data_IF_822274078166
#
_entry.id   IF_822274078166
#
_cell.length_a   1.000
_cell.length_b   1.000
_cell.length_c   1.000
_cell.angle_alpha   90.00
_cell.angle_beta   90.00
_cell.angle_gamma   90.00
#
_symmetry.space_group_name_H-M   'P 1'
#
loop_
_entity.id
_entity.type
_entity.pdbx_description
1 polymer ?
#
# COMPACT_ATOMS: atom_id res chain seq x y z
N UNK A 1 -35.17 25.59 -22.08
CA UNK A 1 -35.07 25.46 -20.56
C UNK A 1 -33.84 24.39 -20.73
N UNK A 2 -32.54 24.16 -20.47
CA UNK A 2 -31.49 22.85 -20.88
C UNK A 2 -31.18 22.58 -19.43
N UNK A 3 -31.56 21.56 -19.15
CA UNK A 3 -31.04 21.31 -17.32
C UNK A 3 -30.37 19.34 -17.42
N UNK A 4 -29.72 19.11 -16.63
CA UNK A 4 -29.08 18.19 -16.16
C UNK A 4 -29.44 17.46 -14.61
N UNK A 5 -29.91 16.25 -14.61
CA UNK A 5 -29.89 15.69 -13.18
C UNK A 5 -28.80 14.38 -13.04
N UNK A 6 -28.32 14.33 -12.05
CA UNK A 6 -27.93 13.08 -12.11
C UNK A 6 -27.41 12.72 -10.55
N UNK A 7 -27.17 11.44 -10.02
CA UNK A 7 -26.89 11.25 -8.72
C UNK A 7 -25.78 11.20 -8.03
N UNK A 8 -24.49 12.16 -8.35
CA UNK A 8 -23.59 12.04 -7.93
C UNK A 8 -22.15 10.94 -8.15
N UNK A 9 -21.67 10.52 -7.29
CA UNK A 9 -20.99 9.76 -7.97
C UNK A 9 -20.78 8.53 -6.57
N UNK A 10 -19.96 7.27 -7.26
CA UNK A 10 -20.36 6.43 -5.99
C UNK A 10 -18.51 6.15 -5.44
N UNK A 11 -18.36 6.28 -4.46
CA UNK A 11 -17.17 6.49 -3.42
C UNK A 11 -16.78 4.97 -2.51
N UNK A 12 -15.85 4.38 -3.27
CA UNK A 12 -15.65 2.90 -2.39
C UNK A 12 -15.76 3.32 -0.84
N UNK A 13 -15.72 1.96 -0.46
CA UNK A 13 -15.61 1.66 1.04
C UNK A 13 -14.78 2.01 1.47
N UNK A 14 -14.54 2.99 2.90
CA UNK A 14 -12.52 3.16 3.31
C UNK A 14 -12.18 1.81 3.87
N UNK A 15 -10.99 1.45 3.92
CA UNK A 15 -9.84 0.38 4.03
C UNK A 15 -10.40 0.69 5.65
N UNK A 16 -10.16 -0.80 6.02
CA UNK A 16 -10.49 -0.97 7.15
C UNK A 16 -9.19 -2.13 8.04
N UNK A 17 -8.52 -1.19 8.74
CA UNK A 17 -7.38 -1.43 9.37
C UNK A 17 -7.43 -2.78 10.34
N UNK A 18 -6.60 -3.72 9.67
CA UNK A 18 -6.28 -5.24 10.51
C UNK A 18 -5.56 -5.33 11.37
N UNK A 19 -4.42 -4.49 11.98
CA UNK A 19 -3.75 -4.40 12.80
C UNK A 19 -2.09 -4.90 11.72
N UNK A 20 -2.19 -5.12 10.71
CA UNK A 20 -0.99 -5.60 10.25
C UNK A 20 0.56 -5.20 10.51
N UNK A 21 1.22 -5.52 10.50
CA UNK A 21 2.95 -5.40 10.73
C UNK A 21 3.72 -5.70 9.21
N UNK A 22 4.46 -4.81 9.20
CA UNK A 22 6.06 -5.46 8.29
C UNK A 22 7.44 -5.34 8.47
N UNK A 23 8.25 -5.94 8.67
CA UNK A 23 9.53 -5.77 8.90
C UNK A 23 10.18 -4.73 8.57
N UNK A 24 10.76 -3.46 8.80
CA UNK A 24 11.66 -3.19 8.48
C UNK A 24 13.28 -2.76 8.93
N UNK A 25 14.04 -3.24 8.27
CA UNK A 25 15.31 -3.70 8.61
C UNK A 25 15.38 -4.70 9.42
N UNK A 26 14.43 -5.43 9.46
CA UNK A 26 14.55 -6.85 10.11
C UNK A 26 13.67 -6.24 11.68
N UNK A 27 13.13 -5.16 11.94
CA UNK A 27 12.57 -4.80 13.28
C UNK A 27 10.75 -4.85 12.77
N UNK A 28 10.03 -5.60 13.75
CA UNK A 28 8.60 -5.30 13.44
C UNK A 28 8.16 -4.11 13.83
N UNK A 29 7.28 -3.54 12.63
CA UNK A 29 6.50 -2.51 12.64
C UNK A 29 5.21 -2.44 12.78
N UNK A 30 4.60 -2.18 13.60
CA UNK A 30 3.07 -2.45 13.48
C UNK A 30 2.34 -0.75 12.41
N UNK A 31 1.68 -1.35 11.57
CA UNK A 31 1.12 -0.49 10.29
C UNK A 31 0.25 0.49 11.23
N UNK A 32 -0.05 1.76 10.71
CA UNK A 32 -1.59 2.56 11.29
C UNK A 32 -2.50 2.19 9.81
N UNK A 33 -3.89 2.63 9.94
CA UNK A 33 -4.60 2.10 9.09
C UNK A 33 -4.37 2.15 7.23
N UNK A 34 -3.97 3.73 7.43
CA UNK A 34 -3.19 3.87 6.43
C UNK A 34 -1.76 3.35 5.74
N UNK A 35 -1.18 3.29 6.28
CA UNK A 35 0.49 2.63 6.00
C UNK A 35 -0.05 1.17 5.63
N UNK A 36 -1.75 0.71 6.25
CA UNK A 36 -1.73 -0.86 5.70
C UNK A 36 -2.04 -0.70 4.45
N UNK A 37 -3.33 0.22 4.08
CA UNK A 37 -3.63 0.44 3.01
C UNK A 37 -2.82 0.04 2.11
N UNK A 38 -1.83 0.83 2.22
CA UNK A 38 -0.62 1.40 1.31
C UNK A 38 0.36 -0.22 1.15
N UNK A 39 0.87 -0.68 2.34
CA UNK A 39 1.17 -2.01 1.89
C UNK A 39 0.85 -3.46 1.37
N UNK A 40 -0.69 -3.45 1.69
CA UNK A 40 -2.01 -4.28 1.02
C UNK A 40 -2.18 -4.17 -0.59
N UNK A 41 -1.83 -2.24 -1.38
CA UNK A 41 -2.32 -1.76 -2.20
C UNK A 41 -0.39 -2.65 -3.21
N UNK A 42 0.33 -2.48 -2.55
CA UNK A 42 2.08 -3.42 -3.01
C UNK A 42 1.78 -4.58 -3.11
N UNK A 43 1.43 -5.32 -1.96
CA UNK A 43 1.67 -6.75 -1.84
C UNK A 43 0.84 -7.35 -3.31
N UNK A 44 -0.34 -6.73 -3.30
CA UNK A 44 -1.50 -6.58 -4.86
C UNK A 44 -0.32 -6.48 -6.31
N UNK A 45 0.79 -6.34 -5.94
CA UNK A 45 1.52 -6.22 -6.98
C UNK A 45 2.62 -7.07 -7.00
N UNK A 46 3.08 -7.81 -6.02
CA UNK A 46 4.06 -8.05 -5.88
C UNK A 46 3.99 -9.40 -6.99
N UNK A 47 4.91 -10.53 -7.64
CA UNK A 47 4.51 -11.50 -8.95
C UNK A 47 3.85 -10.30 -9.45
N UNK A 48 3.87 -9.69 -9.97
CA UNK A 48 3.63 -8.64 -11.41
C UNK A 48 5.42 -7.45 -11.80
N UNK A 49 5.15 -7.76 -13.22
CA UNK A 49 6.10 -6.97 -13.95
C UNK A 49 6.43 -5.36 -12.98
N UNK A 50 5.34 -4.93 -12.98
CA UNK A 50 5.69 -3.20 -11.87
C UNK A 50 6.17 -3.55 -10.41
N UNK A 51 6.43 -4.52 -9.50
CA UNK A 51 7.32 -4.75 -8.82
C UNK A 51 8.38 -4.80 -9.23
N UNK A 52 9.14 -5.17 -10.13
CA UNK A 52 10.69 -5.28 -11.24
C UNK A 52 10.89 -4.33 -11.57
N UNK A 53 9.79 -2.96 -12.19
CA UNK A 53 10.26 -2.11 -12.68
C UNK A 53 10.69 -1.17 -11.14
N UNK A 54 12.00 -0.03 -11.52
CA UNK A 54 12.96 0.31 -10.49
C UNK A 54 12.55 1.79 -10.43
N UNK A 55 11.51 2.40 -10.98
CA UNK A 55 11.16 3.52 -11.10
C UNK A 55 9.26 3.44 -10.16
N UNK A 56 8.69 2.48 -10.32
CA UNK A 56 7.61 2.34 -9.75
C UNK A 56 7.82 1.98 -8.12
N UNK A 57 9.16 0.75 -8.07
CA UNK A 57 9.18 0.05 -6.57
C UNK A 57 10.02 1.90 -5.85
N UNK A 58 10.81 2.52 -6.70
CA UNK A 58 11.10 3.60 -6.28
C UNK A 58 10.00 4.62 -5.59
N UNK A 59 9.08 4.90 -6.88
CA UNK A 59 8.14 6.30 -6.47
C UNK A 59 7.45 5.39 -5.07
N UNK A 60 6.68 4.24 -5.07
CA UNK A 60 6.40 3.64 -3.98
C UNK A 60 7.17 3.60 -2.69
N UNK A 61 8.35 3.54 -2.59
CA UNK A 61 9.01 3.50 -1.56
C UNK A 61 9.20 4.71 -1.03
N UNK A 62 9.53 5.86 -1.76
CA UNK A 62 9.23 7.52 -1.54
C UNK A 62 7.85 7.94 -0.72
N UNK A 63 7.01 7.36 -1.42
CA UNK A 63 5.77 7.70 -0.10
C UNK A 63 4.98 7.33 0.41
N UNK A 64 5.59 6.04 0.54
CA UNK A 64 5.73 5.06 1.74
C UNK A 64 6.56 5.33 2.94
N UNK A 65 7.71 6.15 2.20
CA UNK A 65 8.59 6.72 3.35
C UNK A 65 8.10 7.91 4.13
N UNK A 66 7.19 8.54 3.14
CA UNK A 66 6.88 10.30 3.73
C UNK A 66 5.34 9.34 4.78
N UNK A 67 4.72 8.32 4.24
CA UNK A 67 4.14 7.94 5.46
C UNK A 67 4.38 7.58 6.43
N UNK A 68 5.74 6.54 6.21
CA UNK A 68 6.07 6.00 7.93
C UNK A 68 7.15 7.28 8.75
N UNK A 69 7.03 8.50 8.08
CA UNK A 69 8.17 9.15 8.69
C UNK A 69 9.65 8.59 8.64
N UNK A 70 10.09 7.53 8.04
CA UNK A 70 11.19 6.93 7.80
C UNK A 70 11.34 6.85 6.71
N UNK A 71 13.06 6.85 5.80
CA UNK A 71 13.08 6.72 4.93
C UNK A 71 13.58 5.06 4.81
N UNK A 72 13.11 4.51 3.56
CA UNK A 72 13.18 3.13 3.36
C UNK A 72 12.94 2.83 2.21
N UNK A 73 14.00 2.24 1.49
CA UNK A 73 14.28 1.72 -0.37
C UNK A 73 13.52 0.44 -0.42
N UNK A 74 13.79 -0.11 -1.80
CA UNK A 74 13.07 -1.43 -2.26
C UNK A 74 14.06 -2.34 -1.57
N UNK A 75 13.26 -2.99 -0.79
CA UNK A 75 13.88 -4.30 0.00
C UNK A 75 14.45 -3.74 1.33
N UNK A 76 14.02 -2.97 1.71
CA UNK A 76 14.41 -2.45 3.15
C UNK A 76 12.93 -2.98 4.03
N UNK A 77 11.80 -3.12 3.82
CA UNK A 77 10.61 -3.55 3.79
C UNK A 77 10.11 -5.08 3.45
N UNK A 78 9.97 -5.94 4.48
CA UNK A 78 9.12 -7.21 3.82
C UNK A 78 7.87 -7.61 4.55
N UNK A 79 7.34 -7.37 3.37
CA UNK A 79 6.35 -7.73 2.90
C UNK A 79 5.06 -8.86 3.13
N UNK A 80 6.14 -10.08 3.09
CA UNK A 80 5.71 -11.53 2.85
C UNK A 80 4.53 -11.96 3.81
N UNK A 81 3.99 -11.08 4.71
CA UNK A 81 3.26 -12.00 5.44
C UNK A 81 1.90 -10.98 5.39
N UNK A 82 2.15 -9.79 4.93
CA UNK A 82 0.77 -9.10 4.15
C UNK A 82 0.25 -9.77 2.50
N UNK A 83 1.67 -10.04 1.83
CA UNK A 83 1.44 -11.22 0.57
C UNK A 83 0.61 -12.24 0.50
N UNK A 84 0.92 -13.36 1.87
CA UNK A 84 0.17 -14.53 2.02
C UNK A 84 -1.11 -13.82 2.14
N UNK A 85 -1.45 -13.09 3.17
CA UNK A 85 -2.45 -12.62 3.25
C UNK A 85 -3.99 -12.43 1.93
N UNK A 86 -2.63 -11.53 1.12
CA UNK A 86 -3.21 -11.14 -0.31
C UNK A 86 -3.75 -12.25 -1.24
N UNK A 87 -3.21 -13.15 -1.47
CA UNK A 87 -3.12 -14.22 -1.92
C UNK A 87 -4.34 -15.74 -1.48
N UNK A 88 -4.36 -15.37 -0.17
CA UNK A 88 -5.51 -16.36 0.68
C UNK A 88 -7.03 -15.82 0.34
#
# INVERSE_FOLDING_TARGET
>A
MESLHHNGVLIPARYEGKGLAVKINGKETKLTTDQEEMAVAWAKKVGTQYVEDKVFAKNFHKDFSEKLGIKVKPGDVDFQEIVKLVEE
#
